data_IF_415303216661
#
_entry.id   IF_415303216661
#
_cell.length_a   1.000
_cell.length_b   1.000
_cell.length_c   1.000
_cell.angle_alpha   90.00
_cell.angle_beta   90.00
_cell.angle_gamma   90.00
#
_symmetry.space_group_name_H-M   'P 1'
#
loop_
_entity.id
_entity.type
_entity.pdbx_description
1 polymer ?
#
# COMPACT_ATOMS: atom_id res chain seq x y z
N UNK A 1 1.07 5.30 20.17
CA UNK A 1 1.38 3.89 20.74
C UNK A 1 2.56 3.26 20.01
N UNK A 2 3.61 3.16 20.16
CA UNK A 2 4.46 2.65 19.74
C UNK A 2 4.29 0.97 18.84
N UNK A 3 4.73 0.76 18.01
CA UNK A 3 4.58 -0.86 17.22
C UNK A 3 5.36 -1.76 18.35
N UNK A 4 4.46 -2.41 18.70
CA UNK A 4 5.02 -3.55 19.31
C UNK A 4 5.40 -5.10 18.07
N UNK A 5 6.58 -4.96 17.90
CA UNK A 5 7.23 -6.30 17.30
C UNK A 5 7.09 -7.45 17.49
N UNK A 6 7.12 -7.40 18.71
CA UNK A 6 6.73 -8.83 18.90
C UNK A 6 5.63 -9.74 18.54
N UNK A 7 4.43 -8.55 18.27
CA UNK A 7 3.10 -8.90 18.03
C UNK A 7 3.03 -9.52 16.41
N UNK A 8 4.03 -8.92 15.12
CA UNK A 8 4.32 -8.77 13.76
C UNK A 8 4.03 -10.36 13.84
N UNK A 9 3.22 -10.63 13.25
CA UNK A 9 2.87 -12.24 12.25
C UNK A 9 3.87 -12.57 11.37
N UNK A 10 5.01 -13.23 11.61
CA UNK A 10 6.38 -14.09 10.91
C UNK A 10 5.71 -14.88 9.93
N UNK A 11 5.10 -14.54 8.50
CA UNK A 11 5.12 -15.39 7.55
C UNK A 11 5.93 -15.20 6.38
N UNK A 12 7.34 -15.85 6.61
CA UNK A 12 8.66 -15.76 5.77
C UNK A 12 8.01 -16.41 4.35
N UNK A 13 8.00 -15.53 2.86
CA UNK A 13 7.45 -16.01 2.21
C UNK A 13 8.88 -17.05 1.32
N UNK A 14 8.14 -18.32 0.25
CA UNK A 14 9.22 -19.18 -0.10
C UNK A 14 10.66 -18.58 -0.53
N UNK A 15 11.85 -18.85 -1.11
CA UNK A 15 12.82 -19.07 -1.28
C UNK A 15 12.22 -18.07 -2.89
N UNK A 16 12.82 -17.45 -3.94
CA UNK A 16 12.88 -16.93 -4.91
C UNK A 16 11.47 -15.79 -5.35
N UNK A 17 10.58 -15.60 -4.16
CA UNK A 17 9.38 -14.85 -4.12
C UNK A 17 9.83 -13.20 -3.61
N UNK A 18 11.19 -13.50 -3.39
CA UNK A 18 11.83 -11.79 -2.83
C UNK A 18 12.92 -12.01 -3.25
N UNK A 19 13.58 -11.03 -3.28
CA UNK A 19 15.12 -11.01 -3.13
C UNK A 19 15.66 -10.46 -1.44
N UNK A 20 16.49 -11.57 -1.62
CA UNK A 20 17.27 -11.30 -0.59
C UNK A 20 18.72 -10.87 -0.22
N UNK A 21 18.49 -9.65 -0.67
CA UNK A 21 19.66 -8.69 -1.15
C UNK A 21 19.18 -6.80 -0.50
N UNK A 22 19.87 -6.68 0.86
CA UNK A 22 19.78 -5.57 1.38
C UNK A 22 20.14 -4.51 0.77
N UNK A 23 19.04 -3.40 0.95
CA UNK A 23 19.14 -2.35 0.17
C UNK A 23 19.19 -1.00 0.97
N UNK A 24 19.74 -0.14 1.11
CA UNK A 24 19.38 1.23 1.84
C UNK A 24 17.53 1.48 1.29
N UNK A 25 17.10 1.42 2.18
CA UNK A 25 15.47 2.31 1.97
C UNK A 25 15.17 3.79 1.91
N UNK A 26 14.37 4.21 1.22
CA UNK A 26 14.58 5.36 0.95
C UNK A 26 12.59 5.91 0.93
N UNK A 27 11.84 5.08 0.36
CA UNK A 27 10.54 4.85 -0.11
C UNK A 27 9.50 4.42 0.55
N UNK A 28 8.28 4.45 1.27
CA UNK A 28 7.36 3.66 2.07
C UNK A 28 6.23 3.83 0.99
N UNK A 29 5.46 2.77 0.38
CA UNK A 29 4.65 2.66 -0.32
C UNK A 29 3.51 1.96 -0.10
N UNK A 30 2.32 2.71 0.07
CA UNK A 30 1.26 2.09 0.96
C UNK A 30 0.34 1.39 -0.31
N UNK A 31 -0.46 0.68 -0.66
CA UNK A 31 -0.81 -0.25 -1.38
C UNK A 31 -2.34 -0.64 -0.39
N UNK A 32 -3.59 -1.43 -1.50
CA UNK A 32 -4.47 -2.15 -0.88
C UNK A 32 -4.54 -3.03 -1.97
N UNK A 33 -5.17 -4.27 -0.76
CA UNK A 33 -4.63 -5.72 -1.62
C UNK A 33 -5.59 -6.34 -2.60
N UNK A 34 -7.08 -5.25 -3.17
CA UNK A 34 -8.05 -5.50 -3.87
C UNK A 34 -9.07 -6.73 -3.51
N UNK A 35 -8.45 -7.16 -1.98
CA UNK A 35 -8.95 -8.18 -1.53
C UNK A 35 -9.55 -8.46 -0.35
N UNK A 36 -9.81 -10.02 0.37
CA UNK A 36 -10.82 -9.89 1.58
C UNK A 36 -9.92 -9.36 2.67
N UNK A 37 -10.28 -9.90 3.71
CA UNK A 37 -10.17 -8.91 5.31
C UNK A 37 -8.91 -9.52 5.94
N UNK A 38 -7.97 -11.10 5.68
CA UNK A 38 -7.07 -11.81 5.97
C UNK A 38 -5.57 -11.58 5.47
N UNK A 39 -4.73 -11.05 6.20
CA UNK A 39 -3.71 -10.77 5.98
C UNK A 39 -2.93 -12.05 5.65
N UNK A 40 -2.72 -12.92 6.66
CA UNK A 40 -2.27 -14.44 5.96
C UNK A 40 -2.84 -14.76 4.64
N UNK A 41 -3.81 -14.95 4.76
CA UNK A 41 -4.26 -15.27 3.41
C UNK A 41 -3.59 -14.93 2.24
N UNK A 42 -3.52 -13.20 2.24
CA UNK A 42 -2.83 -12.44 1.38
C UNK A 42 -1.51 -13.16 1.49
N UNK A 43 -0.32 -13.31 2.29
CA UNK A 43 0.65 -13.72 2.01
C UNK A 43 0.86 -14.97 1.64
N UNK A 44 -0.19 -16.17 1.85
CA UNK A 44 -0.29 -17.29 1.72
C UNK A 44 -0.43 -16.96 -0.17
N UNK A 45 -1.26 -15.70 -1.04
CA UNK A 45 -1.16 -15.73 -1.91
C UNK A 45 -0.07 -15.26 -2.77
N UNK A 46 0.59 -14.49 -2.66
CA UNK A 46 2.41 -14.40 -2.82
C UNK A 46 2.92 -15.38 -3.12
N UNK A 47 2.69 -16.04 -2.49
CA UNK A 47 3.75 -17.37 -2.76
C UNK A 47 3.28 -18.62 -3.32
N UNK A 48 2.19 -18.00 -4.23
CA UNK A 48 1.81 -18.91 -5.21
C UNK A 48 2.18 -18.32 -6.60
N UNK A 49 2.17 -17.10 -6.75
CA UNK A 49 2.61 -16.42 -7.75
C UNK A 49 4.08 -16.78 -8.54
N UNK A 50 3.48 -16.84 -9.70
CA UNK A 50 5.16 -17.14 -9.97
C UNK A 50 5.81 -15.45 -10.77
N UNK A 51 5.02 -14.20 -11.02
CA UNK A 51 5.39 -12.97 -11.17
C UNK A 51 6.53 -12.20 -10.02
N UNK A 52 6.30 -12.94 -9.07
CA UNK A 52 7.41 -12.66 -7.65
C UNK A 52 6.88 -11.23 -7.45
N UNK A 53 5.43 -11.19 -7.00
CA UNK A 53 4.93 -9.90 -6.54
C UNK A 53 4.59 -9.91 -4.90
N UNK A 54 5.18 -9.22 -4.78
CA UNK A 54 5.08 -9.12 -2.90
C UNK A 54 5.52 -7.97 -2.26
N UNK A 55 4.58 -7.61 -1.63
CA UNK A 55 5.24 -6.75 -0.37
C UNK A 55 5.89 -6.87 1.09
N UNK A 56 6.71 -6.26 1.40
CA UNK A 56 7.31 -6.98 2.72
C UNK A 56 5.90 -7.06 4.29
N UNK A 57 5.25 -6.22 3.95
CA UNK A 57 4.27 -6.38 5.26
C UNK A 57 2.66 -5.93 4.57
N UNK A 58 1.78 -6.61 4.83
CA UNK A 58 0.49 -6.41 4.81
C UNK A 58 0.01 -6.38 6.37
N UNK A 59 -1.57 -5.72 6.29
CA UNK A 59 -2.42 -5.34 7.57
C UNK A 59 -3.32 -5.58 7.01
N UNK A 60 -3.82 -6.77 7.99
CA UNK A 60 -5.32 -7.82 8.28
C UNK A 60 -6.58 -6.51 8.51
N UNK A 61 -7.94 -6.63 8.28
CA UNK A 61 -8.87 -5.72 8.81
C UNK A 61 -9.07 -5.57 10.38
N UNK A 62 -8.56 -6.71 10.82
CA UNK A 62 -8.50 -6.40 12.28
C UNK A 62 -6.73 -6.15 12.67
N UNK A 63 -6.33 -5.53 12.35
CA UNK A 63 -5.12 -4.78 12.63
C UNK A 63 -3.71 -5.55 12.24
N UNK A 64 -4.11 -7.32 12.22
CA UNK A 64 -2.95 -7.50 12.19
C UNK A 64 -2.16 -7.32 11.55
N UNK A 65 -0.77 -7.45 11.53
CA UNK A 65 0.64 -7.25 10.84
C UNK A 65 1.39 -8.67 10.43
N UNK A 66 1.19 -8.76 9.37
CA UNK A 66 2.22 -9.85 8.72
C UNK A 66 3.56 -9.22 8.24
N UNK A 67 4.37 -10.19 8.25
CA UNK A 67 5.84 -9.84 7.94
C UNK A 67 6.36 -10.78 7.06
N UNK A 68 6.26 -10.02 5.68
CA UNK A 68 6.32 -11.54 4.77
C UNK A 68 7.99 -11.90 4.30
N UNK A 69 9.19 -10.76 4.64
CA UNK A 69 10.16 -10.90 4.50
C UNK A 69 11.42 -9.24 5.01
N UNK A 70 12.48 -9.89 5.48
CA UNK A 70 13.13 -8.23 5.82
C UNK A 70 12.72 -7.06 5.23
N UNK A 71 12.04 -5.88 5.65
CA UNK A 71 12.07 -5.00 5.20
C UNK A 71 13.25 -3.95 4.27
N UNK A 72 14.46 -4.83 5.23
CA UNK A 72 16.11 -4.22 4.06
C UNK A 72 16.17 -5.28 2.49
N UNK A 73 15.44 -6.42 2.82
CA UNK A 73 14.97 -7.08 1.36
C UNK A 73 13.93 -6.64 0.31
N UNK A 74 13.77 -7.25 -0.59
CA UNK A 74 12.57 -6.34 -1.56
C UNK A 74 11.97 -7.52 -2.52
N UNK A 75 11.62 -7.08 -3.08
CA UNK A 75 10.62 -7.85 -3.91
C UNK A 75 9.42 -6.75 -5.18
N UNK A 76 9.52 -6.95 -6.32
CA UNK A 76 8.29 -6.17 -6.76
C UNK A 76 7.10 -5.80 -6.68
N UNK A 77 6.69 -4.68 -6.53
CA UNK A 77 5.63 -4.67 -5.92
C UNK A 77 4.91 -3.26 -6.88
N UNK A 78 5.80 -2.31 -7.44
CA UNK A 78 5.87 -1.20 -8.15
C UNK A 78 5.01 -1.50 -9.56
N UNK A 79 6.14 -2.12 -10.38
CA UNK A 79 5.34 -3.21 -11.46
C UNK A 79 5.79 -1.74 -12.31
N UNK A 80 6.95 -1.09 -12.33
CA UNK A 80 7.37 0.27 -12.84
C UNK A 80 7.72 0.21 -14.67
N UNK A 81 6.86 1.46 -15.19
CA UNK A 81 6.70 1.34 -16.56
C UNK A 81 7.61 3.12 -17.14
N UNK A 82 8.89 2.06 -17.67
CA UNK A 82 9.61 3.28 -18.33
C UNK A 82 8.94 4.55 -19.00
N UNK A 83 8.32 4.63 -19.68
CA UNK A 83 7.02 5.35 -19.86
C UNK A 83 6.54 6.72 -19.35
N UNK A 84 6.46 6.53 -17.88
CA UNK A 84 6.30 7.03 -16.85
C UNK A 84 7.75 8.47 -16.68
N UNK A 85 8.49 7.58 -16.31
CA UNK A 85 9.58 8.17 -16.36
C UNK A 85 9.66 9.30 -17.44
N UNK A 86 9.76 8.82 -18.83
CA UNK A 86 9.89 9.51 -19.91
C UNK A 86 8.60 10.58 -20.42
N UNK A 87 7.37 10.55 -19.74
CA UNK A 87 6.28 11.48 -19.72
C UNK A 87 6.79 12.63 -18.73
N UNK A 88 8.07 11.76 -17.41
CA UNK A 88 7.72 13.12 -16.31
C UNK A 88 9.20 13.32 -16.59
N UNK A 89 9.61 13.28 -17.41
CA UNK A 89 11.44 13.90 -18.10
C UNK A 89 12.08 13.57 -16.54
N UNK A 90 12.32 12.56 -16.47
CA UNK A 90 12.79 11.77 -15.15
C UNK A 90 13.49 10.59 -15.40
N UNK A 91 14.86 10.55 -15.63
CA UNK A 91 15.70 9.15 -15.95
C UNK A 91 15.63 7.83 -15.06
N UNK A 92 14.33 6.40 -15.72
CA UNK A 92 14.43 5.52 -15.31
C UNK A 92 15.37 4.99 -14.06
N UNK A 93 14.50 4.87 -12.83
CA UNK A 93 14.87 4.10 -11.98
C UNK A 93 14.18 2.98 -11.21
N UNK A 94 14.93 1.94 -10.94
CA UNK A 94 14.31 0.67 -10.28
C UNK A 94 14.09 1.52 -9.04
N UNK A 95 12.94 1.52 -8.45
CA UNK A 95 12.52 1.79 -7.02
C UNK A 95 12.29 0.97 -6.32
N UNK A 96 11.93 -0.66 -6.76
CA UNK A 96 11.37 -1.57 -5.75
C UNK A 96 12.40 -1.66 -4.99
N UNK A 97 13.52 -1.96 -5.23
CA UNK A 97 14.85 -2.38 -4.28
C UNK A 97 15.09 -1.10 -2.92
N UNK A 98 14.70 -0.12 -3.23
CA UNK A 98 14.93 1.58 -2.16
C UNK A 98 14.04 1.41 -1.50
N UNK A 99 12.80 0.61 -1.79
CA UNK A 99 11.49 1.11 -1.19
C UNK A 99 11.17 -0.34 -0.33
N UNK A 100 9.99 0.07 0.67
CA UNK A 100 9.21 -0.89 1.11
C UNK A 100 7.70 -0.69 1.00
N UNK A 101 6.93 -1.67 0.71
CA UNK A 101 5.66 -1.95 0.15
C UNK A 101 5.06 -1.97 1.49
N UNK A 102 3.58 -1.64 1.73
CA UNK A 102 2.93 -2.50 2.80
C UNK A 102 1.42 -2.07 2.36
N UNK A 103 1.26 -3.71 2.05
CA UNK A 103 -0.43 -3.43 1.55
C UNK A 103 -1.70 -3.68 3.13
N UNK A 104 -2.68 -3.12 2.77
CA UNK A 104 -3.82 -3.31 3.28
C UNK A 104 -4.74 -3.65 3.13
N UNK A 105 -5.69 -4.99 3.50
CA UNK A 105 -6.43 -5.99 3.20
C UNK A 105 -7.65 -4.67 2.84
N UNK A 106 -8.19 -4.50 1.82
CA UNK A 106 -9.36 -3.74 1.36
C UNK A 106 -9.58 -4.02 -0.08
N UNK A 107 -11.21 -3.96 -0.38
CA UNK A 107 -11.63 -4.66 -1.34
C UNK A 107 -11.25 -3.40 -2.52
N UNK A 108 -10.91 -2.05 -2.52
CA UNK A 108 -11.05 -1.07 -2.84
C UNK A 108 -12.24 -0.42 -3.51
N UNK A 109 -12.20 -0.19 -4.81
CA UNK A 109 -13.75 0.88 -5.40
C UNK A 109 -14.99 -0.59 -5.31
N UNK A 110 -15.81 0.64 -4.97
CA UNK A 110 -17.27 -0.16 -5.10
C UNK A 110 -17.85 0.37 -6.15
N UNK A 111 -18.77 -0.81 -6.78
CA UNK A 111 -19.88 -0.25 -7.44
C UNK A 111 -21.23 -0.13 -6.66
N UNK A 112 -22.24 0.76 -7.09
CA UNK A 112 -23.82 1.11 -7.02
C UNK A 112 -24.16 0.60 -7.38
N UNK A 113 -25.47 -0.45 -7.28
CA UNK A 113 -26.31 -0.74 -8.31
C UNK A 113 -27.74 -1.56 -7.15
N UNK A 114 -28.93 -0.74 -7.60
CA UNK A 114 -30.14 -1.01 -7.23
C UNK A 114 -30.04 -0.89 -5.53
N UNK A 115 -29.41 0.51 -5.00
CA UNK A 115 -29.60 0.72 -3.71
C UNK A 115 -28.92 0.25 -3.32
N UNK A 116 -27.54 -1.33 -3.81
CA UNK A 116 -26.95 -1.44 -2.79
C UNK A 116 -25.39 -1.37 -3.58
N UNK A 117 -24.22 -1.73 -2.43
CA UNK A 117 -22.91 -1.93 -3.00
C UNK A 117 -22.11 -3.00 -2.61
N UNK A 118 -21.73 -2.92 -4.22
CA UNK A 118 -20.48 -4.43 -4.44
C UNK A 118 -19.60 -4.25 -4.64
N UNK A 119 -18.72 -5.17 -4.05
CA UNK A 119 -17.13 -5.20 -4.68
C UNK A 119 -17.14 -6.06 -5.94
N UNK A 120 -15.90 -6.13 -6.35
CA UNK A 120 -15.32 -6.36 -7.88
C UNK A 120 -15.64 -7.87 -8.18
N UNK A 121 -16.02 -8.23 -7.41
CA UNK A 121 -16.43 -9.73 -7.50
C UNK A 121 -17.59 -10.16 -6.92
N UNK A 122 -18.75 -9.11 -7.22
CA UNK A 122 -20.00 -9.40 -7.12
C UNK A 122 -20.70 -9.40 -5.46
N UNK A 123 -19.86 -9.38 -4.36
CA UNK A 123 -19.76 -9.44 -2.97
C UNK A 123 -20.81 -8.08 -3.07
N UNK A 124 -22.20 -8.44 -1.99
CA UNK A 124 -22.32 -7.47 -1.27
C UNK A 124 -22.07 -6.88 -0.37
N UNK A 125 -21.80 -5.37 0.07
CA UNK A 125 -21.25 -5.06 0.63
C UNK A 125 -22.16 -3.87 1.69
N UNK A 126 -22.11 -4.30 2.70
CA UNK A 126 -22.63 -3.10 3.82
C UNK A 126 -22.11 -1.55 3.56
N UNK A 127 -23.64 -1.01 4.10
CA UNK A 127 -23.22 0.61 3.83
C UNK A 127 -22.89 1.49 4.83
N UNK A 128 -22.51 0.99 6.14
CA UNK A 128 -21.23 0.49 6.93
C UNK A 128 -20.00 0.71 7.00
N UNK A 129 -19.66 -0.17 5.68
CA UNK A 129 -18.45 -0.16 5.03
C UNK A 129 -17.97 0.69 4.14
N UNK A 130 -18.53 2.01 3.67
CA UNK A 130 -18.64 2.21 2.58
C UNK A 130 -18.37 3.66 2.34
N UNK A 131 -16.81 4.12 2.53
CA UNK A 131 -16.43 5.67 2.18
C UNK A 131 -17.03 6.10 0.77
N UNK A 132 -17.44 7.29 0.89
CA UNK A 132 -17.92 7.56 -0.42
C UNK A 132 -17.28 9.35 -0.47
N UNK A 133 -16.44 9.35 -1.59
CA UNK A 133 -15.73 10.78 -1.71
C UNK A 133 -16.40 11.79 -2.45
N UNK A 134 -16.36 13.15 -2.17
CA UNK A 134 -17.13 14.11 -2.16
C UNK A 134 -16.67 14.04 -3.40
N UNK A 135 -15.49 14.10 -4.44
CA UNK A 135 -15.17 13.73 -5.89
C UNK A 135 -14.79 12.62 -5.92
N UNK A 136 -15.42 11.96 -7.40
CA UNK A 136 -14.93 10.73 -7.65
C UNK A 136 -13.25 10.49 -7.91
N UNK A 137 -12.46 9.65 -7.36
CA UNK A 137 -10.91 9.45 -7.50
C UNK A 137 -10.99 7.97 -8.49
N UNK A 138 -10.00 8.46 -9.49
CA UNK A 138 -9.73 7.24 -11.22
C UNK A 138 -11.21 6.76 -11.28
N UNK A 139 -12.59 7.89 -11.45
CA UNK A 139 -13.64 7.13 -12.10
C UNK A 139 -14.48 6.53 -10.76
N UNK A 140 -14.02 6.31 -9.42
CA UNK A 140 -15.01 6.08 -8.45
C UNK A 140 -15.45 6.98 -7.27
N UNK A 141 -16.44 6.70 -7.14
CA UNK A 141 -17.41 7.65 -5.63
C UNK A 141 -17.51 6.48 -4.65
N UNK A 142 -17.38 5.04 -4.61
CA UNK A 142 -17.43 4.71 -3.80
C UNK A 142 -16.01 3.42 -3.20
N UNK A 143 -16.04 3.36 -2.36
CA UNK A 143 -14.66 2.48 -1.93
C UNK A 143 -14.88 1.60 -0.28
N UNK A 144 -13.95 0.30 -0.69
CA UNK A 144 -14.43 0.36 1.06
C UNK A 144 -13.68 0.80 1.87
N UNK A 145 -14.38 0.61 3.13
CA UNK A 145 -13.87 1.68 4.41
C UNK A 145 -12.72 0.82 4.85
N UNK A 146 -11.61 1.60 5.55
CA UNK A 146 -10.38 1.11 6.28
C UNK A 146 -11.28 1.07 7.50
N UNK A 147 -10.57 -0.35 8.05
CA UNK A 147 -10.78 0.07 9.72
C UNK A 147 -10.20 0.73 10.39
N UNK A 148 -10.95 1.22 11.98
CA UNK A 148 -9.50 1.93 12.90
C UNK A 148 -8.50 1.19 12.89
N UNK A 149 -8.74 0.05 13.16
CA UNK A 149 -7.86 -1.24 13.49
C UNK A 149 -6.20 -0.99 12.09
N UNK A 150 -6.96 -0.95 11.22
CA UNK A 150 -6.11 -0.71 9.70
C UNK A 150 -5.11 0.33 10.10
N UNK A 151 -6.17 1.04 10.30
CA UNK A 151 -5.31 2.88 10.13
C UNK A 151 -4.05 3.22 11.28
N UNK A 152 -4.86 2.58 12.89
CA UNK A 152 -3.64 2.91 13.86
C UNK A 152 -2.55 1.47 13.54
N UNK A 153 -2.62 0.12 13.13
CA UNK A 153 -1.62 -0.20 12.48
C UNK A 153 -0.44 0.24 11.60
N UNK A 154 -1.07 0.64 10.35
CA UNK A 154 -0.49 1.25 9.30
C UNK A 154 0.23 2.40 9.91
N UNK A 155 -0.21 3.80 11.06
CA UNK A 155 0.35 4.48 11.62
C UNK A 155 1.51 3.87 12.13
N UNK A 156 1.31 3.38 13.04
CA UNK A 156 2.35 2.05 13.92
C UNK A 156 3.62 1.72 13.27
N UNK A 157 3.47 1.29 12.01
CA UNK A 157 4.13 0.35 10.93
C UNK A 157 4.79 2.05 10.69
N UNK A 158 4.28 2.77 9.85
CA UNK A 158 4.69 3.83 9.27
C UNK A 158 5.66 4.30 9.84
N UNK A 159 5.08 5.18 10.83
CA UNK A 159 6.34 5.70 12.08
C UNK A 159 7.89 4.61 12.50
N UNK A 160 7.08 3.60 12.56
CA UNK A 160 8.31 2.82 12.85
C UNK A 160 9.58 2.57 11.79
N UNK A 161 8.86 2.37 10.51
CA UNK A 161 9.73 2.18 9.37
C UNK A 161 10.65 3.73 8.70
N UNK A 162 9.58 4.90 9.15
CA UNK A 162 10.36 6.06 9.55
C UNK A 162 11.68 6.77 10.00
N UNK A 163 11.47 6.09 10.92
CA UNK A 163 12.14 6.06 12.43
C UNK A 163 13.48 5.21 11.81
N UNK A 164 13.36 3.88 11.49
CA UNK A 164 14.46 3.09 11.25
C UNK A 164 15.27 3.59 10.05
N UNK A 165 14.71 4.11 8.77
CA UNK A 165 15.23 4.24 7.58
C UNK A 165 15.65 5.73 7.57
N UNK A 166 14.86 6.51 8.54
CA UNK A 166 15.39 8.13 8.45
C UNK A 166 14.32 8.61 7.29
N UNK A 167 13.38 8.37 7.17
CA UNK A 167 12.31 8.83 6.40
C UNK A 167 11.75 9.48 6.48
N UNK A 168 11.58 11.05 6.12
CA UNK A 168 10.69 11.78 6.91
C UNK A 168 9.23 11.37 6.51
N UNK A 169 8.46 12.03 7.80
CA UNK A 169 7.26 11.95 7.88
C UNK A 169 6.38 12.85 7.16
N UNK A 170 7.39 13.44 6.25
CA UNK A 170 5.89 14.78 5.82
C UNK A 170 5.03 14.04 5.26
N UNK A 171 3.36 14.56 5.05
CA UNK A 171 2.38 14.18 4.18
C UNK A 171 2.73 15.10 3.01
N UNK A 172 2.80 14.41 1.93
CA UNK A 172 2.05 15.70 0.58
C UNK A 172 0.98 15.33 -0.23
N UNK A 173 0.28 16.10 -0.85
CA UNK A 173 -0.87 16.09 -1.48
C UNK A 173 -0.80 15.31 -2.74
N UNK A 174 0.20 15.88 -3.26
CA UNK A 174 0.93 14.95 -4.51
C UNK A 174 0.95 13.33 -5.20
N UNK A 175 0.89 12.73 -3.60
CA UNK A 175 1.12 11.16 -3.94
C UNK A 175 0.18 10.75 -4.22
N UNK A 176 -1.18 10.90 -4.21
CA UNK A 176 -2.52 10.93 -4.70
C UNK A 176 -2.59 10.46 -6.44
N UNK A 177 -1.45 11.24 -6.94
CA UNK A 177 -1.19 11.04 -8.20
C UNK A 177 0.00 10.81 -9.07
N UNK A 178 0.99 11.26 -9.94
CA UNK A 178 2.09 11.06 -10.43
C UNK A 178 2.80 11.96 -9.77
N UNK A 179 3.79 11.77 -8.66
CA UNK A 179 4.94 12.48 -7.90
C UNK A 179 6.64 12.29 -8.43
N UNK A 180 7.12 13.52 -8.76
CA UNK A 180 8.25 13.37 -9.00
C UNK A 180 9.28 13.12 -8.16
N UNK A 181 8.85 13.59 -6.77
CA UNK A 181 10.19 13.24 -6.37
C UNK A 181 10.31 11.65 -5.62
N UNK A 182 8.37 10.97 -5.78
CA UNK A 182 8.81 9.85 -5.70
C UNK A 182 9.45 8.80 -7.02
N UNK A 183 9.28 9.30 -8.22
CA UNK A 183 9.97 9.23 -9.08
C UNK A 183 11.37 9.23 -8.86
N UNK A 184 11.77 10.00 -8.73
CA UNK A 184 13.38 10.48 -8.13
C UNK A 184 14.06 9.50 -7.48
N UNK A 185 13.36 8.83 -6.54
CA UNK A 185 13.40 7.83 -5.61
C UNK A 185 14.10 9.24 -4.49
N UNK A 186 13.55 10.08 -4.64
CA UNK A 186 13.62 10.86 -3.13
C UNK A 186 12.99 10.22 -1.56
N UNK A 187 13.39 10.31 -0.82
CA UNK A 187 12.73 9.70 0.74
C UNK A 187 11.65 10.33 0.77
N UNK A 188 10.56 9.44 1.46
CA UNK A 188 9.24 9.98 1.38
C UNK A 188 8.20 8.70 1.83
N UNK A 189 7.05 9.13 1.84
CA UNK A 189 6.10 7.64 2.19
C UNK A 189 5.19 8.39 0.88
N UNK A 190 4.65 7.31 -0.01
CA UNK A 190 4.02 7.57 -1.61
C UNK A 190 3.00 5.98 -1.42
N UNK A 191 1.68 6.64 -2.33
CA UNK A 191 1.30 5.29 -2.95
C UNK A 191 1.88 5.04 -4.30
N UNK A 192 0.91 3.79 -4.15
CA UNK A 192 1.27 2.85 -5.71
C UNK A 192 0.90 4.20 -6.82
N UNK A 193 -0.14 5.15 -6.77
CA UNK A 193 -0.81 6.26 -7.91
C UNK A 193 0.45 7.25 -8.25
N UNK A 194 1.49 7.47 -6.82
CA UNK A 194 2.53 8.20 -7.18
C UNK A 194 3.54 7.71 -8.65
N UNK A 195 3.62 6.33 -8.48
CA UNK A 195 4.50 5.90 -9.80
C UNK A 195 3.81 5.40 -10.72
N UNK A 196 2.55 4.88 -10.77
CA UNK A 196 1.63 4.53 -11.62
C UNK A 196 0.21 4.97 -12.00
N UNK A 197 -0.01 5.90 -12.73
CA UNK A 197 -1.14 6.21 -13.34
C UNK A 197 -2.27 5.93 -13.44
N UNK A 198 -2.29 4.29 -14.45
CA UNK A 198 -3.25 3.35 -14.12
C UNK A 198 -3.72 2.69 -12.45
N UNK A 199 -3.07 2.61 -11.48
CA UNK A 199 -3.11 2.51 -10.37
C UNK A 199 -4.04 3.41 -9.79
N UNK A 200 -4.99 2.51 -8.57
CA UNK A 200 -5.63 3.40 -7.91
C UNK A 200 -5.47 2.87 -6.31
N UNK A 201 -4.70 1.89 -5.83
CA UNK A 201 -4.10 1.75 -4.35
C UNK A 201 -2.79 2.75 -4.36
N UNK A 202 -2.87 3.27 -3.03
CA UNK A 202 -3.84 3.30 -2.18
C UNK A 202 -5.64 4.56 -2.43
N UNK A 203 -6.38 4.49 -2.25
CA UNK A 203 -7.44 5.86 -2.60
C UNK A 203 -6.98 7.42 -1.27
N UNK A 204 -7.51 7.99 -1.88
CA UNK A 204 -7.12 9.06 -0.83
C UNK A 204 -8.57 9.38 0.07
N UNK A 205 -8.27 8.19 1.40
CA UNK A 205 -9.51 8.19 2.56
C UNK A 205 -9.39 9.44 3.64
N UNK A 206 -10.25 9.48 3.69
CA UNK A 206 -10.25 11.15 4.29
C UNK A 206 -9.31 10.78 5.72
N UNK A 207 -9.70 10.04 6.29
CA UNK A 207 -9.23 9.32 7.83
C UNK A 207 -7.74 8.50 7.82
N UNK A 208 -7.11 8.02 6.61
CA UNK A 208 -5.89 7.93 6.00
C UNK A 208 -5.26 9.04 6.11
N UNK A 209 -5.89 10.10 4.88
CA UNK A 209 -4.83 11.12 4.80
C UNK A 209 -4.69 12.30 6.43
N UNK A 210 -5.75 11.76 7.14
CA UNK A 210 -5.54 12.80 8.48
C UNK A 210 -4.61 11.85 9.29
N UNK A 211 -4.35 10.57 9.02
CA UNK A 211 -3.51 9.71 9.37
C UNK A 211 -2.18 10.24 9.33
N UNK A 212 -1.73 10.26 8.02
CA UNK A 212 -0.61 11.14 7.62
C UNK A 212 -0.34 12.37 7.59
N UNK A 213 -1.21 12.99 8.13
CA UNK A 213 -0.66 14.55 8.27
C UNK A 213 -0.38 14.45 10.00
N UNK A 214 -0.98 13.61 10.55
CA UNK A 214 -0.11 13.78 11.85
C UNK A 214 0.84 12.48 12.59
N UNK A 215 1.58 12.03 11.23
CA UNK A 215 2.84 11.54 11.81
C UNK A 215 3.52 12.07 12.68
#
# INVERSE_FOLDING_TARGET
>A
MKLDISKIVQHRLRPGQFMEVKHDKKQIYLHHTAGGPDAVSVARYFDTKPERVATAFIIGANGTIVQCFSSRDWAYHLGLKESIFKASKVPYLSLDPISIGIEVCNWGPLSFKNKKYYNYVGGEVNASNVTTLEKPYKGHKHWFTYTDAQIESLRQLVVYLCETYDIPKDYNESIWDIDIDALKGNKGIFTHNSVRKDKSDMYPCPRVIQMLKNL
#
